data_IF_144335149813
#
_entry.id   IF_144335149813
#
_cell.length_a   1.000
_cell.length_b   1.000
_cell.length_c   1.000
_cell.angle_alpha   90.00
_cell.angle_beta   90.00
_cell.angle_gamma   90.00
#
_symmetry.space_group_name_H-M   'P 1'
#
loop_
_entity.id
_entity.type
_entity.pdbx_description
1 polymer ?
#
# COMPACT_ATOMS: atom_id res chain seq x y z
N UNK A 1 21.32 19.33 10.43
CA UNK A 1 20.98 18.93 11.72
C UNK A 1 21.33 17.26 11.60
N UNK A 2 21.01 17.06 12.89
CA UNK A 2 21.00 15.45 12.74
C UNK A 2 20.63 14.15 11.45
N UNK A 3 20.42 14.70 10.98
CA UNK A 3 19.82 13.96 9.68
C UNK A 3 20.48 14.00 8.51
N UNK A 4 21.45 15.07 8.44
CA UNK A 4 22.29 15.70 7.42
C UNK A 4 21.63 16.20 6.05
N UNK A 5 20.39 16.49 6.27
CA UNK A 5 19.60 16.41 5.13
C UNK A 5 19.01 18.11 5.28
N UNK A 6 19.41 18.83 3.94
CA UNK A 6 18.93 19.92 3.54
C UNK A 6 18.76 20.20 2.48
N UNK A 7 18.06 21.32 1.74
CA UNK A 7 17.34 21.41 0.37
C UNK A 7 16.37 22.63 0.55
N UNK A 8 16.16 23.07 -0.95
CA UNK A 8 14.72 23.77 -0.94
C UNK A 8 13.60 23.65 -0.43
N UNK A 9 12.23 24.10 -0.73
CA UNK A 9 10.94 23.31 -0.86
C UNK A 9 10.48 22.57 -1.89
N UNK A 10 11.17 22.09 -3.19
CA UNK A 10 10.53 21.01 -4.01
C UNK A 10 11.55 19.77 -3.26
N UNK A 11 13.09 19.96 -2.93
CA UNK A 11 13.40 18.67 -2.46
C UNK A 11 12.48 18.37 -1.24
N UNK A 12 12.59 19.34 -0.27
CA UNK A 12 11.04 19.15 0.94
C UNK A 12 10.40 18.53 0.37
N UNK A 13 9.29 18.64 -0.41
CA UNK A 13 8.21 18.14 -1.14
C UNK A 13 8.22 16.96 -1.46
N UNK A 14 9.59 16.70 -2.37
CA UNK A 14 10.06 15.28 -2.95
C UNK A 14 10.21 14.10 -1.95
N UNK A 15 10.83 14.80 -0.84
CA UNK A 15 11.43 13.68 0.21
C UNK A 15 10.19 13.18 1.56
N UNK A 16 9.33 14.54 1.44
CA UNK A 16 8.32 14.33 2.25
C UNK A 16 6.63 13.47 1.73
N UNK A 17 6.67 13.96 0.58
CA UNK A 17 5.51 13.39 -0.07
C UNK A 17 5.81 12.33 -1.06
N UNK A 18 6.95 11.75 -1.29
CA UNK A 18 7.62 10.32 -1.92
C UNK A 18 7.73 11.06 -3.28
N UNK A 19 7.62 11.81 -3.92
CA UNK A 19 7.18 12.56 -4.80
C UNK A 19 8.52 12.74 -5.96
N UNK A 20 8.05 12.49 -7.64
CA UNK A 20 9.20 13.39 -8.09
C UNK A 20 9.26 14.48 -8.68
N UNK A 21 10.61 15.18 -8.95
CA UNK A 21 10.65 16.98 -9.05
C UNK A 21 9.21 17.49 -9.92
N UNK A 22 8.70 16.66 -10.92
CA UNK A 22 8.11 17.20 -11.36
C UNK A 22 6.69 17.16 -10.42
N UNK A 23 6.33 16.38 -10.10
CA UNK A 23 5.32 16.43 -9.00
C UNK A 23 5.12 17.25 -7.82
N UNK A 24 5.98 17.30 -7.64
CA UNK A 24 6.75 17.93 -5.90
C UNK A 24 6.32 20.05 -6.71
N UNK A 25 6.78 20.41 -8.01
CA UNK A 25 6.48 21.59 -8.91
C UNK A 25 5.07 21.94 -8.72
N UNK A 26 4.22 20.68 -9.85
CA UNK A 26 2.51 20.63 -9.93
C UNK A 26 2.17 21.19 -8.77
N UNK A 27 2.62 20.76 -7.11
CA UNK A 27 1.85 20.58 -6.43
C UNK A 27 2.30 21.75 -5.47
N UNK A 28 3.14 22.15 -5.40
CA UNK A 28 3.45 23.93 -5.10
C UNK A 28 2.98 24.65 -5.96
N UNK A 29 2.76 24.50 -7.33
CA UNK A 29 2.47 25.17 -8.34
C UNK A 29 0.93 25.76 -7.94
N UNK A 30 0.37 24.72 -7.85
CA UNK A 30 -1.47 24.43 -7.40
C UNK A 30 -1.42 25.05 -6.13
N UNK A 31 -0.94 24.94 -4.97
CA UNK A 31 -1.00 25.88 -3.84
C UNK A 31 -0.72 27.24 -3.57
N UNK A 32 0.44 27.48 -4.66
CA UNK A 32 0.48 29.28 -4.93
C UNK A 32 -0.32 29.12 -5.98
N UNK A 33 -1.03 28.91 -6.59
CA UNK A 33 -1.86 29.44 -7.91
C UNK A 33 -1.56 29.75 -9.04
N UNK A 34 0.03 29.21 -8.88
CA UNK A 34 0.95 29.62 -10.51
C UNK A 34 0.76 28.66 -11.29
N UNK A 35 0.26 29.13 -12.71
CA UNK A 35 -0.31 28.32 -13.52
C UNK A 35 1.37 27.57 -14.71
N UNK A 36 1.53 26.40 -14.55
CA UNK A 36 2.35 25.94 -14.92
C UNK A 36 2.67 25.84 -16.94
N UNK A 37 3.33 26.60 -16.92
CA UNK A 37 3.35 26.55 -18.53
C UNK A 37 4.04 25.30 -18.43
N UNK A 38 3.76 24.02 -19.09
CA UNK A 38 4.57 22.67 -19.41
C UNK A 38 5.35 22.75 -20.57
N UNK A 39 6.57 22.60 -20.63
CA UNK A 39 7.18 23.19 -21.59
C UNK A 39 8.51 21.98 -21.96
N UNK A 40 7.21 20.49 -21.40
CA UNK A 40 7.79 19.14 -21.54
C UNK A 40 6.75 18.42 -22.74
N UNK A 41 7.50 18.35 -23.99
CA UNK A 41 6.94 18.08 -25.45
C UNK A 41 6.07 16.64 -25.06
N UNK A 42 4.72 16.07 -25.47
CA UNK A 42 3.72 15.38 -25.73
C UNK A 42 4.06 14.04 -24.61
N UNK A 43 5.65 13.78 -24.63
CA UNK A 43 6.02 12.46 -24.48
C UNK A 43 6.06 12.77 -22.47
N UNK A 44 6.92 13.67 -22.42
CA UNK A 44 7.03 14.12 -20.90
C UNK A 44 5.03 14.32 -20.11
N UNK A 45 4.34 14.55 -20.92
CA UNK A 45 3.22 14.53 -19.84
C UNK A 45 2.47 13.25 -20.19
N UNK A 46 2.82 12.73 -21.28
CA UNK A 46 2.08 10.73 -21.15
C UNK A 46 3.14 10.07 -20.41
N UNK A 47 4.10 10.17 -19.94
CA UNK A 47 5.58 9.69 -18.53
C UNK A 47 4.42 10.11 -18.17
N UNK A 48 4.57 11.46 -17.37
CA UNK A 48 3.95 11.38 -16.30
C UNK A 48 2.38 11.28 -15.44
N UNK A 49 1.36 10.86 -16.84
CA UNK A 49 -0.05 10.42 -16.92
C UNK A 49 0.23 9.47 -16.29
N UNK A 50 1.18 8.10 -17.08
CA UNK A 50 1.13 6.21 -16.81
C UNK A 50 1.70 6.60 -15.61
N UNK A 51 2.48 7.39 -14.91
CA UNK A 51 2.98 7.33 -13.88
C UNK A 51 1.99 7.20 -12.52
N UNK A 52 1.26 8.74 -12.65
CA UNK A 52 -0.24 8.93 -11.74
C UNK A 52 -0.58 7.63 -12.08
N UNK A 53 -1.30 7.21 -13.10
CA UNK A 53 -2.20 6.13 -12.99
C UNK A 53 -1.45 4.85 -12.47
N UNK A 54 -0.53 4.69 -12.82
CA UNK A 54 0.08 2.99 -12.28
C UNK A 54 0.29 3.37 -10.73
N UNK A 55 0.88 4.31 -10.07
CA UNK A 55 0.63 4.90 -8.61
C UNK A 55 -0.73 4.73 -7.96
N UNK A 56 -1.51 4.97 -8.31
CA UNK A 56 -3.07 5.07 -8.09
C UNK A 56 -3.31 3.96 -8.03
N UNK A 57 -3.11 2.88 -9.21
CA UNK A 57 -3.90 1.32 -9.14
C UNK A 57 -3.05 0.44 -8.22
N UNK A 58 -1.85 1.18 -7.65
CA UNK A 58 -1.01 0.61 -6.18
C UNK A 58 -1.67 1.12 -5.31
N UNK A 59 -2.50 2.75 -5.06
CA UNK A 59 -3.00 2.49 -3.88
C UNK A 59 -4.39 1.66 -3.92
N UNK A 60 -4.92 1.52 -4.91
CA UNK A 60 -6.37 0.79 -5.23
C UNK A 60 -5.82 -0.44 -5.10
N UNK A 61 -4.48 -1.41 -5.34
CA UNK A 61 -4.28 -2.91 -4.80
C UNK A 61 -4.16 -2.90 -3.32
N UNK A 62 -3.54 -1.71 -2.32
CA UNK A 62 -3.27 -1.79 -1.16
C UNK A 62 -5.12 -1.65 -0.36
N UNK A 63 -5.53 -1.08 -1.20
CA UNK A 63 -6.73 -0.47 -0.64
C UNK A 63 -7.57 -1.89 -0.68
N UNK A 64 -7.57 -2.63 -1.60
CA UNK A 64 -8.50 -4.05 -1.50
C UNK A 64 -7.32 -5.03 -0.80
N UNK A 65 -6.08 -4.80 -0.90
CA UNK A 65 -5.60 -6.16 0.54
C UNK A 65 -6.28 -5.92 1.68
N UNK A 66 -6.25 -4.48 2.16
CA UNK A 66 -6.45 -4.27 3.24
C UNK A 66 -8.02 -4.60 3.64
N UNK A 67 -8.97 -4.36 2.36
CA UNK A 67 -10.10 -4.79 2.80
C UNK A 67 -10.29 -6.93 3.08
N UNK A 68 -9.36 -6.74 1.94
CA UNK A 68 -9.47 -8.59 2.08
C UNK A 68 -9.04 -8.92 3.95
N UNK A 69 -7.90 -8.44 4.13
CA UNK A 69 -7.40 -9.02 5.41
C UNK A 69 -7.89 -8.34 6.12
N UNK A 70 -9.11 -7.45 6.24
CA UNK A 70 -10.10 -6.88 7.65
C UNK A 70 -11.37 -8.55 7.45
N UNK A 71 -11.98 -8.67 6.26
CA UNK A 71 -12.71 -9.53 5.97
C UNK A 71 -12.61 -10.88 6.53
N UNK A 72 -11.34 -11.07 6.30
CA UNK A 72 -10.76 -12.58 7.07
C UNK A 72 -10.44 -12.51 8.54
N UNK A 73 -10.46 -11.42 9.26
CA UNK A 73 -10.07 -11.16 10.51
C UNK A 73 -11.58 -11.95 11.28
N UNK A 74 -12.59 -11.16 10.35
CA UNK A 74 -13.92 -11.29 11.14
C UNK A 74 -14.52 -12.38 10.47
N UNK A 75 -13.77 -12.87 9.54
CA UNK A 75 -14.68 -14.71 9.22
C UNK A 75 -14.59 -15.74 10.05
N UNK A 76 -15.76 -16.44 10.17
CA UNK A 76 -15.88 -17.09 11.60
C UNK A 76 -14.43 -18.41 11.75
N UNK A 77 -14.05 -18.81 11.09
CA UNK A 77 -13.18 -19.87 10.86
C UNK A 77 -11.76 -18.99 10.74
N UNK A 78 -11.52 -18.91 9.89
CA UNK A 78 -10.01 -18.28 9.55
C UNK A 78 -9.93 -16.89 10.71
N UNK A 79 -10.53 -16.29 11.31
CA UNK A 79 -9.92 -15.22 12.14
C UNK A 79 -10.10 -15.31 13.14
N UNK A 80 -10.42 -16.71 13.74
CA UNK A 80 -10.75 -16.87 15.17
C UNK A 80 -9.47 -16.88 15.93
N UNK A 81 -8.38 -17.33 15.82
CA UNK A 81 -6.73 -17.53 16.13
C UNK A 81 -6.10 -15.63 16.33
N UNK A 82 -6.37 -15.40 15.36
CA UNK A 82 -5.88 -13.74 15.33
C UNK A 82 -6.76 -12.76 16.38
N UNK A 83 -8.31 -13.01 15.95
CA UNK A 83 -9.35 -12.25 17.31
C UNK A 83 -9.43 -13.03 18.88
N UNK A 84 -8.72 -14.33 18.91
CA UNK A 84 -8.33 -14.48 20.19
C UNK A 84 -6.92 -14.10 20.71
N UNK A 85 -6.18 -14.07 20.08
CA UNK A 85 -4.79 -13.23 20.20
C UNK A 85 -5.33 -11.86 20.37
N UNK A 86 -5.66 -11.23 19.72
CA UNK A 86 -6.16 -9.63 20.06
C UNK A 86 -7.03 -9.55 21.28
N UNK A 87 -7.58 -10.23 21.79
CA UNK A 87 -8.52 -10.80 23.07
C UNK A 87 -7.41 -11.19 23.93
N UNK A 88 -6.38 -11.73 23.85
CA UNK A 88 -5.55 -11.74 24.92
C UNK A 88 -4.28 -10.26 25.27
N UNK A 89 -4.35 -9.50 24.54
CA UNK A 89 -3.75 -8.51 24.42
C UNK A 89 -4.43 -7.03 24.45
N UNK A 90 -5.45 -7.37 25.02
CA UNK A 90 -6.26 -6.34 25.10
C UNK A 90 -6.93 -5.16 24.20
N UNK A 91 -6.63 -5.79 23.06
CA UNK A 91 -6.65 -4.96 21.63
C UNK A 91 -8.12 -4.84 21.52
N UNK A 92 -8.96 -3.76 22.10
CA UNK A 92 -10.55 -3.71 22.12
C UNK A 92 -11.02 -3.63 20.78
N UNK A 93 -12.62 -4.19 20.43
CA UNK A 93 -13.05 -4.15 19.09
C UNK A 93 -12.77 -2.58 17.91
N UNK A 94 -13.03 -1.16 18.96
CA UNK A 94 -13.17 -0.11 18.82
C UNK A 94 -11.72 -0.12 17.74
N UNK A 95 -10.30 -0.35 18.46
CA UNK A 95 -9.46 0.04 18.08
C UNK A 95 -8.48 -0.94 16.99
N UNK A 96 -9.29 -2.24 17.08
CA UNK A 96 -9.12 -3.00 15.89
C UNK A 96 -9.95 -2.64 14.20
N UNK A 97 -11.11 -1.88 14.72
CA UNK A 97 -11.81 -1.35 13.56
C UNK A 97 -11.39 0.13 13.12
N UNK A 98 -10.68 1.00 13.88
CA UNK A 98 -10.09 2.43 13.64
C UNK A 98 -8.67 2.28 13.03
N UNK A 99 -7.34 1.23 13.52
CA UNK A 99 -6.40 0.41 12.77
C UNK A 99 -6.73 -0.30 11.50
N UNK A 100 -7.97 -0.65 11.25
CA UNK A 100 -8.44 -1.03 10.25
C UNK A 100 -7.35 -2.69 10.00
N UNK A 101 -7.11 -3.09 11.53
CA UNK A 101 -6.53 -4.17 11.99
C UNK A 101 -7.05 -5.53 10.93
N UNK A 102 -6.43 -6.53 10.58
CA UNK A 102 -6.69 -7.67 9.08
C UNK A 102 -6.04 -8.96 9.71
N UNK A 103 -6.37 -9.93 8.95
CA UNK A 103 -5.79 -11.30 9.18
C UNK A 103 -5.07 -11.89 7.83
N UNK A 104 -3.94 -12.28 7.36
CA UNK A 104 -3.54 -12.95 6.29
C UNK A 104 -3.98 -14.54 6.55
N UNK A 105 -4.72 -14.90 5.61
CA UNK A 105 -5.71 -16.16 5.70
C UNK A 105 -3.90 -17.20 5.85
N UNK A 106 -4.30 -18.43 6.70
CA UNK A 106 -2.97 -19.42 5.88
C UNK A 106 -3.22 -20.13 4.56
N UNK A 107 -3.09 -19.57 3.54
CA UNK A 107 -3.23 -19.83 2.29
C UNK A 107 -1.96 -19.21 1.15
N UNK A 108 -1.56 -20.00 0.19
CA UNK A 108 -0.49 -19.12 -0.45
C UNK A 108 -0.60 -18.51 -1.64
N UNK A 109 -2.17 -18.67 -1.65
CA UNK A 109 -2.91 -17.59 -2.76
C UNK A 109 -4.18 -16.83 -2.70
N UNK A 110 -4.68 -16.70 -1.51
CA UNK A 110 -5.80 -16.25 -1.56
C UNK A 110 -6.11 -14.89 -1.70
N UNK A 111 -4.75 -13.87 -1.65
CA UNK A 111 -5.19 -12.28 -1.93
C UNK A 111 -4.80 -12.32 -3.29
N UNK A 112 -3.71 -13.38 -4.04
CA UNK A 112 -3.61 -13.03 -5.54
C UNK A 112 -5.29 -13.59 -6.27
N UNK A 113 -5.53 -14.79 -5.78
CA UNK A 113 -6.40 -14.80 -6.26
C UNK A 113 -7.57 -13.07 -6.24
N UNK A 114 -8.00 -13.06 -5.28
CA UNK A 114 -8.79 -12.34 -4.91
C UNK A 114 -8.76 -10.83 -5.88
N UNK A 115 -7.17 -10.46 -6.16
CA UNK A 115 -6.53 -9.86 -6.99
C UNK A 115 -7.00 -9.82 -8.38
N UNK A 116 -6.51 -11.00 -8.70
CA UNK A 116 -6.60 -11.30 -10.06
C UNK A 116 -8.07 -11.49 -10.42
N UNK A 117 -9.44 -12.01 -9.61
CA UNK A 117 -10.63 -11.63 -9.97
C UNK A 117 -11.08 -9.80 -10.27
N UNK A 118 -9.73 -9.25 -9.56
CA UNK A 118 -10.40 -7.68 -9.74
C UNK A 118 -9.53 -7.02 -10.86
N UNK A 119 -8.62 -8.39 -12.26
CA UNK A 119 -8.26 -7.46 -13.20
C UNK A 119 -6.46 -7.14 -12.45
N UNK A 120 -6.13 -7.07 -11.44
CA UNK A 120 -4.83 -6.86 -11.08
C UNK A 120 -3.98 -8.07 -11.65
N UNK A 121 -2.60 -7.32 -12.16
CA UNK A 121 -1.79 -8.62 -12.93
C UNK A 121 -0.54 -8.50 -11.46
N UNK A 122 0.23 -9.81 -11.82
CA UNK A 122 1.59 -10.23 -10.97
C UNK A 122 2.57 -9.19 -10.64
N UNK A 123 2.75 -8.63 -11.84
CA UNK A 123 3.98 -7.64 -11.59
C UNK A 123 2.98 -6.15 -10.59
N UNK A 124 2.25 -5.92 -10.60
CA UNK A 124 1.54 -5.02 -9.60
C UNK A 124 1.79 -5.63 -8.26
N UNK A 125 1.04 -7.05 -8.04
CA UNK A 125 1.31 -7.76 -6.98
C UNK A 125 2.73 -7.46 -6.47
N UNK A 126 3.72 -7.97 -6.66
CA UNK A 126 4.89 -7.69 -6.75
C UNK A 126 5.61 -6.66 -6.21
N UNK A 127 5.18 -5.20 -7.12
CA UNK A 127 5.05 -3.94 -6.39
C UNK A 127 4.97 -3.66 -5.44
N UNK A 128 3.13 -3.85 -5.05
CA UNK A 128 3.11 -3.24 -3.97
C UNK A 128 2.86 -4.25 -2.80
N UNK A 129 4.52 -5.51 -3.15
CA UNK A 129 4.84 -6.19 -2.03
C UNK A 129 3.93 -7.23 -1.66
N UNK A 130 2.66 -7.45 -2.13
CA UNK A 130 1.62 -8.26 -1.32
C UNK A 130 1.59 -9.57 -1.85
N UNK A 131 2.44 -9.85 -2.77
CA UNK A 131 3.05 -11.28 -3.17
C UNK A 131 4.82 -11.34 -3.80
N UNK A 132 4.96 -12.71 -4.07
CA UNK A 132 6.14 -12.88 -4.36
C UNK A 132 6.83 -14.40 -5.32
N UNK A 133 7.49 -14.33 -5.93
CA UNK A 133 7.82 -15.15 -6.93
C UNK A 133 8.24 -15.99 -6.21
N UNK A 134 8.61 -17.34 -6.78
CA UNK A 134 9.02 -18.59 -6.22
C UNK A 134 10.45 -18.25 -6.94
N UNK A 135 11.52 -18.83 -6.58
CA UNK A 135 13.07 -19.04 -6.86
C UNK A 135 13.07 -19.33 -7.96
N UNK A 136 12.22 -20.59 -8.45
CA UNK A 136 12.11 -21.03 -9.39
C UNK A 136 11.32 -19.80 -11.18
N UNK A 137 10.68 -19.40 -10.58
CA UNK A 137 10.03 -18.10 -10.70
C UNK A 137 8.71 -18.44 -11.43
N UNK A 138 7.96 -19.66 -11.52
CA UNK A 138 7.06 -20.50 -11.66
C UNK A 138 5.93 -20.20 -11.55
N UNK A 139 6.24 -19.98 -9.87
CA UNK A 139 5.06 -19.43 -9.18
C UNK A 139 4.61 -18.15 -8.52
N UNK A 140 3.71 -17.46 -8.07
CA UNK A 140 2.99 -15.99 -7.34
C UNK A 140 2.45 -16.91 -6.12
N UNK A 141 3.09 -16.74 -5.23
CA UNK A 141 2.27 -16.27 -3.77
C UNK A 141 2.20 -15.16 -3.05
N UNK A 142 1.17 -15.67 -2.24
CA UNK A 142 1.35 -14.57 -1.16
C UNK A 142 2.23 -13.99 -0.16
N UNK A 143 2.69 -13.08 -0.18
CA UNK A 143 3.86 -12.62 0.76
C UNK A 143 3.26 -12.69 2.27
N UNK A 144 2.11 -12.47 2.70
CA UNK A 144 1.93 -12.58 3.95
C UNK A 144 0.93 -13.92 4.51
N UNK A 145 1.11 -14.62 5.04
CA UNK A 145 0.13 -15.96 5.59
C UNK A 145 0.30 -16.33 7.14
N UNK A 146 -0.80 -16.59 7.53
CA UNK A 146 -0.88 -16.60 8.76
C UNK A 146 -0.44 -15.77 9.55
N UNK A 147 -0.67 -14.46 9.36
CA UNK A 147 -0.20 -13.62 10.54
C UNK A 147 -1.72 -12.10 10.51
N UNK A 148 -1.13 -11.91 11.80
CA UNK A 148 -2.16 -10.40 12.44
C UNK A 148 -1.30 -9.14 11.13
N UNK A 149 -2.24 -8.58 10.81
CA UNK A 149 -1.74 -7.06 9.40
C UNK A 149 -2.17 -6.12 9.94
N UNK A 150 -1.33 -5.31 10.27
CA UNK A 150 -1.25 -3.66 9.78
C UNK A 150 -1.52 -3.11 8.87
N UNK A 151 -2.15 -2.32 8.76
CA UNK A 151 -1.61 -0.96 7.16
C UNK A 151 -1.20 -0.09 7.35
N UNK A 152 -0.30 0.17 6.79
CA UNK A 152 1.00 1.59 7.40
C UNK A 152 0.47 2.65 5.94
N UNK A 153 -0.37 3.51 6.70
CA UNK A 153 -0.65 4.75 5.81
C UNK A 153 -0.03 5.82 5.86
N UNK A 154 -0.14 7.19 4.25
CA UNK A 154 0.98 7.69 4.15
C UNK A 154 -0.14 9.05 4.73
N UNK A 155 0.26 10.37 4.83
CA UNK A 155 -0.05 11.04 4.98
C UNK A 155 -1.83 12.01 4.46
N UNK A 156 -1.88 11.19 3.10
CA UNK A 156 -3.05 11.69 2.83
C UNK A 156 -4.05 10.48 3.15
N UNK A 157 -3.79 9.69 3.33
CA UNK A 157 -4.76 8.47 4.64
C UNK A 157 -4.92 7.26 2.75
N UNK A 158 -3.78 7.27 1.96
CA UNK A 158 -3.83 5.50 1.21
C UNK A 158 -3.08 4.85 2.47
N UNK A 159 -3.26 3.44 2.01
CA UNK A 159 -2.40 2.74 2.81
C UNK A 159 -1.46 1.98 1.81
N UNK A 160 -0.15 2.21 1.57
CA UNK A 160 1.07 2.16 1.04
C UNK A 160 1.85 0.90 1.36
N UNK A 161 1.19 -0.05 2.74
CA UNK A 161 2.49 -0.92 2.90
C UNK A 161 1.69 -1.44 4.18
N UNK A 162 2.08 -2.98 4.54
CA UNK A 162 1.83 -3.88 5.46
C UNK A 162 2.60 -4.05 6.91
N UNK A 163 2.67 -4.07 7.87
CA UNK A 163 3.33 -4.89 8.83
C UNK A 163 2.13 -6.02 9.15
N UNK A 164 3.29 -7.10 9.28
CA UNK A 164 2.68 -8.45 9.27
C UNK A 164 3.28 -9.68 10.71
N UNK A 165 2.82 -9.77 11.85
CA UNK A 165 2.72 -10.11 12.59
C UNK A 165 2.49 -11.87 12.96
N UNK A 166 3.31 -12.71 13.45
CA UNK A 166 3.37 -13.90 13.64
C UNK A 166 2.29 -14.36 14.92
N UNK A 167 0.97 -14.71 14.46
CA UNK A 167 0.60 -15.14 15.98
C UNK A 167 1.13 -16.78 16.10
N UNK A 168 1.64 -17.16 16.94
CA UNK A 168 1.41 -18.70 17.76
C UNK A 168 0.57 -18.86 18.67
#
# INVERSE_FOLDING_TARGET
FGCQKGGNVFQFVMEYDGVSFAEAVETLATRAGIPLETSGGADAIEYTARRREARQRLFSLCQLAQQFYEQALYADEAGRAARAYLAQRAVSDAAQRAFCLGFAPDSWDALTRAAHAQGYRDDELIGAGLALRSEEGKSLYDRFRNRLMFPIWDLQGNVIAFGGRIID
#
